data_IF_243589643793
#
_entry.id   IF_243589643793
#
_cell.length_a   1.000
_cell.length_b   1.000
_cell.length_c   1.000
_cell.angle_alpha   90.00
_cell.angle_beta   90.00
_cell.angle_gamma   90.00
#
_symmetry.space_group_name_H-M   'P 1'
#
loop_
_entity.id
_entity.type
_entity.pdbx_description
1 polymer ?
#
# COMPACT_ATOMS: atom_id res chain seq x y z
N UNK A 1 18.33 -26.08 -1.28
CA UNK A 1 16.97 -24.87 -1.12
C UNK A 1 17.19 -23.54 -0.66
N UNK A 2 17.13 -22.77 -2.45
CA UNK A 2 17.63 -21.67 -2.63
C UNK A 2 17.68 -20.22 -1.75
N UNK A 3 18.33 -19.52 -1.50
CA UNK A 3 17.85 -18.18 -0.66
C UNK A 3 16.64 -17.49 -1.29
N UNK A 4 16.28 -17.65 -2.91
CA UNK A 4 15.14 -17.09 -3.78
C UNK A 4 14.41 -17.86 -2.90
N UNK A 5 13.59 -18.49 -2.70
CA UNK A 5 12.73 -19.43 -2.55
C UNK A 5 12.28 -18.77 -0.96
N UNK A 6 12.88 -18.43 0.44
CA UNK A 6 12.95 -17.87 1.08
C UNK A 6 12.37 -16.32 1.13
N UNK A 7 13.07 -15.59 0.47
CA UNK A 7 12.67 -14.47 -0.20
C UNK A 7 11.57 -14.12 -0.76
N UNK A 8 11.05 -14.77 -2.18
CA UNK A 8 9.76 -14.57 -2.46
C UNK A 8 8.81 -15.31 -1.20
N UNK A 9 8.77 -16.03 -0.64
CA UNK A 9 8.00 -16.28 0.74
C UNK A 9 7.64 -15.30 1.26
N UNK A 10 8.54 -14.40 2.09
CA UNK A 10 8.86 -13.68 2.79
C UNK A 10 8.55 -12.11 2.66
N UNK A 11 8.69 -11.73 0.48
CA UNK A 11 7.78 -11.12 0.09
C UNK A 11 6.56 -11.51 0.05
N UNK A 12 5.98 -12.46 -0.39
CA UNK A 12 4.26 -12.87 -0.58
C UNK A 12 3.76 -12.94 0.70
N UNK A 13 4.07 -12.80 1.93
CA UNK A 13 3.78 -12.86 3.13
C UNK A 13 4.08 -11.13 3.28
N UNK A 14 4.82 -10.28 3.11
CA UNK A 14 4.95 -8.55 3.44
C UNK A 14 3.75 -7.99 2.39
N UNK A 15 3.30 -8.49 1.39
CA UNK A 15 2.16 -8.14 0.25
C UNK A 15 1.02 -8.58 0.63
N UNK A 16 1.09 -9.60 1.14
CA UNK A 16 -0.51 -10.53 2.01
C UNK A 16 -0.69 -9.31 3.47
N UNK A 17 0.50 -8.33 3.94
CA UNK A 17 0.63 -7.94 5.45
C UNK A 17 0.40 -9.23 6.69
N UNK A 18 0.78 -10.46 5.89
CA UNK A 18 0.71 -11.53 7.20
C UNK A 18 1.94 -11.71 8.13
N UNK A 19 1.76 -12.66 8.93
CA UNK A 19 3.19 -12.32 9.89
C UNK A 19 4.48 -12.82 9.41
N UNK A 20 5.80 -12.23 9.35
CA UNK A 20 7.00 -12.60 8.37
C UNK A 20 7.50 -14.35 8.97
N UNK A 21 7.10 -13.89 10.56
CA UNK A 21 7.07 -15.54 11.03
C UNK A 21 6.21 -16.67 11.09
N UNK A 22 5.11 -16.52 11.30
CA UNK A 22 4.06 -17.68 11.03
C UNK A 22 3.32 -17.47 9.98
N UNK A 23 3.19 -16.73 9.59
CA UNK A 23 2.03 -16.51 8.23
C UNK A 23 0.84 -16.45 7.96
N UNK A 24 0.40 -16.31 9.69
CA UNK A 24 -1.10 -16.78 10.06
C UNK A 24 -2.20 -15.79 9.92
N UNK A 25 -1.38 -15.14 10.47
CA UNK A 25 -2.08 -13.51 11.01
C UNK A 25 -1.42 -12.63 10.63
N UNK A 26 -2.58 -11.19 9.99
CA UNK A 26 -2.39 -9.89 9.69
C UNK A 26 -1.47 -9.30 10.69
N UNK A 27 -0.80 -8.43 10.53
CA UNK A 27 0.34 -7.63 10.68
C UNK A 27 -0.87 -6.25 11.43
N UNK A 28 -2.00 -5.83 10.55
CA UNK A 28 -2.38 -4.91 11.23
C UNK A 28 -3.81 -5.60 11.57
N UNK A 29 -3.71 -4.77 12.85
CA UNK A 29 -5.47 -4.83 13.49
C UNK A 29 -6.43 -3.78 12.67
N UNK A 30 -6.36 -3.11 12.14
CA UNK A 30 -7.09 -2.18 11.03
C UNK A 30 -6.32 -1.60 9.77
N UNK A 31 -7.19 -0.87 9.22
CA UNK A 31 -6.55 -0.27 7.79
C UNK A 31 -5.23 0.69 8.28
N UNK A 32 -5.77 1.20 9.69
CA UNK A 32 -4.58 2.49 10.27
C UNK A 32 -3.70 1.83 11.36
N UNK A 33 -4.04 0.71 11.97
CA UNK A 33 -3.33 0.24 13.21
C UNK A 33 -2.76 -1.11 13.31
N UNK A 34 -1.38 -1.26 13.06
CA UNK A 34 -0.67 -2.53 13.42
C UNK A 34 -0.59 -2.82 14.55
N UNK A 35 -0.64 -4.19 14.83
CA UNK A 35 -0.88 -5.45 15.77
C UNK A 35 0.55 -4.85 16.88
N UNK A 36 0.31 -5.48 17.93
CA UNK A 36 1.81 -4.48 18.85
C UNK A 36 2.34 -6.47 18.93
N UNK A 37 1.49 -7.29 18.64
CA UNK A 37 1.74 -8.95 18.63
C UNK A 37 1.19 -10.12 18.18
N UNK A 38 1.61 -10.70 17.36
CA UNK A 38 1.10 -11.80 16.57
C UNK A 38 0.15 -12.66 17.28
N UNK A 39 -1.49 -12.67 17.53
CA UNK A 39 -2.08 -13.88 18.05
C UNK A 39 -1.82 -15.18 17.96
N UNK A 40 -0.94 -15.63 16.63
CA UNK A 40 -0.68 -17.19 16.71
C UNK A 40 0.92 -16.98 17.46
N UNK A 41 1.65 -16.68 17.20
CA UNK A 41 3.49 -17.11 17.41
C UNK A 41 3.60 -15.92 18.57
N UNK A 42 2.83 -14.66 18.78
CA UNK A 42 3.09 -13.94 19.98
C UNK A 42 4.11 -13.24 19.31
N UNK A 43 4.90 -13.21 18.24
CA UNK A 43 5.97 -12.75 17.68
C UNK A 43 5.75 -10.80 18.13
N UNK A 44 6.42 -10.12 18.76
CA UNK A 44 6.28 -9.01 19.17
C UNK A 44 6.46 -7.51 17.47
N UNK A 45 5.81 -7.14 17.02
CA UNK A 45 5.57 -6.65 15.27
C UNK A 45 5.90 -4.95 15.72
N UNK A 46 5.38 -4.34 16.79
CA UNK A 46 5.71 -3.37 17.08
C UNK A 46 6.78 -3.02 18.10
N UNK A 47 7.49 -2.34 17.15
CA UNK A 47 9.31 -2.20 18.23
C UNK A 47 9.53 -0.90 18.71
N UNK A 48 8.54 -0.27 18.81
CA UNK A 48 8.17 0.98 19.62
C UNK A 48 9.59 2.32 18.90
N UNK A 49 9.82 2.09 17.86
CA UNK A 49 10.85 3.16 17.43
C UNK A 49 9.92 4.16 16.48
N UNK A 50 10.01 5.20 15.65
CA UNK A 50 8.99 6.61 15.29
C UNK A 50 8.20 5.95 13.78
N UNK A 51 7.69 4.62 14.06
CA UNK A 51 7.28 3.35 12.67
C UNK A 51 5.95 4.09 12.53
N UNK A 52 5.34 4.78 13.76
CA UNK A 52 3.58 5.72 13.41
C UNK A 52 3.62 6.84 12.22
N UNK A 53 5.13 7.37 12.64
CA UNK A 53 4.81 8.56 11.33
C UNK A 53 5.01 7.87 10.27
N UNK A 54 5.89 7.10 10.21
CA UNK A 54 6.48 6.36 8.43
C UNK A 54 5.01 5.74 7.86
N UNK A 55 4.31 5.07 9.14
CA UNK A 55 3.32 3.95 8.33
C UNK A 55 1.89 4.74 8.13
N UNK A 56 1.82 5.61 9.12
CA UNK A 56 0.38 6.50 8.59
C UNK A 56 0.90 7.39 7.09
N UNK A 57 2.36 8.22 7.02
CA UNK A 57 2.49 8.90 5.65
C UNK A 57 2.44 7.90 4.70
N UNK A 58 2.79 7.40 4.91
CA UNK A 58 2.63 6.24 3.55
C UNK A 58 1.75 5.48 3.52
N UNK A 59 0.54 5.39 4.18
CA UNK A 59 -0.69 4.91 3.87
C UNK A 59 -1.56 6.36 3.27
N UNK A 60 -1.03 7.61 3.70
CA UNK A 60 -1.89 8.67 3.39
C UNK A 60 -1.61 9.00 1.75
N UNK A 61 -0.38 8.87 1.55
CA UNK A 61 0.05 8.74 0.32
C UNK A 61 -0.54 7.73 -0.91
N UNK A 62 -0.36 6.51 -0.52
CA UNK A 62 -1.08 5.81 -1.43
C UNK A 62 -2.23 5.29 -1.35
N UNK A 63 -3.00 6.07 -0.69
CA UNK A 63 -4.42 5.92 -0.62
C UNK A 63 -4.85 7.86 -1.49
N UNK A 64 -3.72 8.95 -1.37
CA UNK A 64 -4.05 10.12 -2.07
C UNK A 64 -3.58 9.58 -3.47
N UNK A 65 -2.45 8.82 -3.72
CA UNK A 65 -2.41 8.22 -5.18
C UNK A 65 -3.23 7.46 -6.03
N UNK A 66 -3.66 6.73 -5.09
CA UNK A 66 -4.89 5.21 -5.50
C UNK A 66 -6.14 6.24 -5.94
N UNK A 67 -6.44 7.14 -5.32
CA UNK A 67 -7.79 8.14 -5.59
C UNK A 67 -7.20 9.17 -6.74
N UNK A 68 -5.94 9.63 -7.32
CA UNK A 68 -6.09 10.39 -7.97
C UNK A 68 -5.36 8.87 -9.51
N UNK A 69 -4.91 8.43 -9.41
CA UNK A 69 -5.12 7.46 -10.42
C UNK A 69 -6.37 6.50 -10.45
N UNK A 70 -7.29 6.47 -10.03
CA UNK A 70 -8.49 5.57 -10.37
C UNK A 70 -9.18 6.69 -10.90
N UNK A 71 -9.75 7.75 -10.44
CA UNK A 71 -10.77 8.75 -10.56
C UNK A 71 -9.80 9.02 -12.32
N UNK A 72 -8.58 9.45 -12.23
CA UNK A 72 -7.82 9.80 -13.79
C UNK A 72 -8.60 8.58 -14.81
N UNK A 73 -8.43 7.04 -14.08
CA UNK A 73 -8.36 5.95 -14.92
C UNK A 73 -10.23 6.41 -15.37
N UNK A 74 -10.95 6.13 -14.24
CA UNK A 74 -12.23 6.14 -14.50
C UNK A 74 -12.88 7.49 -15.61
N UNK A 75 -12.05 8.94 -15.57
CA UNK A 75 -12.66 10.10 -16.43
C UNK A 75 -11.63 9.67 -18.09
N UNK A 76 -10.89 8.62 -18.13
CA UNK A 76 -10.29 8.52 -19.68
C UNK A 76 -11.27 7.51 -19.84
N UNK A 77 -11.72 6.51 -19.51
CA UNK A 77 -12.59 5.08 -19.55
C UNK A 77 -14.24 5.83 -19.93
N UNK A 78 -14.30 7.08 -19.36
CA UNK A 78 -15.47 7.46 -19.51
C UNK A 78 -15.87 8.49 -20.74
N UNK A 79 -14.61 8.76 -21.04
CA UNK A 79 -14.36 9.79 -22.13
C UNK A 79 -13.86 9.22 -23.58
N UNK A 80 -13.63 8.04 -23.16
CA UNK A 80 -13.47 6.82 -24.55
C UNK A 80 -14.42 7.04 -25.82
N UNK A 81 -14.24 7.50 -26.55
CA UNK A 81 -12.72 7.51 -27.87
C UNK A 81 -12.12 9.02 -27.99
N UNK A 82 -12.44 10.30 -27.11
CA UNK A 82 -12.26 11.33 -27.48
C UNK A 82 -11.68 11.91 -25.64
N UNK A 83 -10.39 11.22 -25.26
CA UNK A 83 -9.68 11.54 -23.98
C UNK A 83 -9.65 13.37 -23.73
N UNK A 84 -10.11 14.18 -22.83
CA UNK A 84 -9.97 15.52 -22.56
C UNK A 84 -8.39 15.70 -22.33
N UNK A 85 -7.49 15.56 -23.58
CA UNK A 85 -6.20 16.00 -23.51
C UNK A 85 -6.00 17.17 -23.36
N UNK A 86 -6.63 18.02 -23.92
CA UNK A 86 -7.24 19.58 -24.50
C UNK A 86 -6.64 20.01 -22.72
N UNK A 87 -7.62 19.41 -21.88
CA UNK A 87 -8.20 20.12 -20.39
C UNK A 87 -6.92 19.70 -19.66
N UNK A 88 -6.13 18.67 -19.48
CA UNK A 88 -5.04 18.29 -18.93
C UNK A 88 -3.54 19.70 -19.55
N UNK A 89 -3.51 19.33 -20.89
CA UNK A 89 -2.64 20.37 -21.34
C UNK A 89 -3.00 21.93 -20.60
N UNK A 90 -3.86 22.47 -20.69
CA UNK A 90 -3.75 23.82 -20.16
C UNK A 90 -3.89 23.83 -18.94
N UNK A 91 -4.09 22.53 -18.11
CA UNK A 91 -3.53 22.82 -16.79
C UNK A 91 -2.36 22.58 -16.52
N UNK A 92 -1.45 22.25 -17.53
CA UNK A 92 0.22 21.99 -17.19
C UNK A 92 1.03 23.57 -17.81
N UNK A 93 0.24 24.23 -18.88
CA UNK A 93 0.70 25.53 -19.74
C UNK A 93 -0.38 26.76 -19.11
N UNK A 94 -0.05 26.91 -17.59
CA UNK A 94 -0.70 28.55 -17.62
C UNK A 94 -0.51 29.32 -18.02
N UNK A 95 -0.52 29.65 -19.73
CA UNK A 95 -0.39 30.99 -19.80
C UNK A 95 -0.64 31.73 -19.62
#
# INVERSE_FOLDING_TARGET
>A
MGRGQRAARLLGRALLLRCPRCGRASVLRSWFTLRERCPACRFRLDRGEEGYFLGSLLFNLIAAEAVFGVGLLLVIVWTWPNPPWQAMRWAVSPS
#
